data_IF_630177847930
#
_entry.id   IF_630177847930
#
_cell.length_a   1.000
_cell.length_b   1.000
_cell.length_c   1.000
_cell.angle_alpha   90.00
_cell.angle_beta   90.00
_cell.angle_gamma   90.00
#
_symmetry.space_group_name_H-M   'P 1'
#
loop_
_entity.id
_entity.type
_entity.pdbx_description
1 polymer ?
#
# COMPACT_ATOMS: atom_id res chain seq x y z
N UNK A 1 19.58 -18.45 1.37
CA UNK A 1 19.54 -17.40 0.85
C UNK A 1 18.63 -16.40 1.94
N UNK A 2 18.83 -15.18 2.65
CA UNK A 2 17.83 -14.16 2.95
C UNK A 2 16.96 -14.08 1.92
N UNK A 3 15.58 -13.73 2.18
CA UNK A 3 14.85 -12.83 1.25
C UNK A 3 15.22 -11.52 1.23
N UNK A 4 15.68 -10.26 0.43
CA UNK A 4 15.65 -8.87 0.38
C UNK A 4 14.82 -8.34 -0.02
N UNK A 5 13.92 -7.49 0.49
CA UNK A 5 12.50 -6.77 -0.42
C UNK A 5 13.25 -5.07 0.53
N UNK A 6 12.91 -3.84 -0.90
CA UNK A 6 13.70 -2.82 -0.61
C UNK A 6 12.46 -1.80 -0.28
N UNK A 7 12.52 -1.28 0.03
CA UNK A 7 11.18 0.43 -0.05
C UNK A 7 11.78 1.23 -0.38
N UNK A 8 11.30 1.59 -2.09
CA UNK A 8 11.84 3.19 -2.23
C UNK A 8 10.89 3.90 -2.25
N UNK A 9 10.44 5.38 -1.66
CA UNK A 9 9.54 6.23 -1.48
C UNK A 9 9.77 7.19 -2.98
N UNK A 10 8.59 7.21 -3.65
CA UNK A 10 8.66 8.49 -5.03
C UNK A 10 8.26 9.66 -4.50
N UNK A 11 8.99 10.58 -4.91
CA UNK A 11 8.95 12.08 -4.50
C UNK A 11 9.41 13.08 -5.58
N UNK A 12 8.95 13.98 -5.45
CA UNK A 12 9.57 15.04 -6.36
C UNK A 12 11.25 15.25 -6.79
N UNK A 13 11.76 15.07 -5.18
CA UNK A 13 13.05 15.15 -5.44
C UNK A 13 14.18 14.32 -5.47
N UNK A 14 13.65 13.25 -6.11
CA UNK A 14 14.17 12.10 -6.54
C UNK A 14 13.52 11.25 -8.02
N UNK A 15 12.42 11.65 -8.05
CA UNK A 15 11.49 11.17 -9.24
C UNK A 15 12.10 11.05 -10.90
N UNK A 16 12.80 12.12 -11.29
CA UNK A 16 13.18 12.01 -12.44
C UNK A 16 14.73 11.42 -12.84
N UNK A 17 15.17 10.81 -11.24
CA UNK A 17 16.00 9.57 -11.49
C UNK A 17 15.82 8.11 -10.56
N UNK A 18 14.51 8.24 -10.61
CA UNK A 18 13.78 6.95 -9.48
C UNK A 18 14.16 5.68 -10.60
N UNK A 19 14.43 5.85 -11.77
CA UNK A 19 14.38 4.34 -12.27
C UNK A 19 15.71 4.15 -12.65
N UNK A 20 16.74 4.82 -12.61
CA UNK A 20 18.16 4.99 -12.62
C UNK A 20 18.42 4.36 -11.06
N UNK A 21 18.17 4.97 -10.17
CA UNK A 21 17.95 4.46 -8.15
C UNK A 21 17.54 2.96 -8.40
N UNK A 22 16.75 2.48 -9.30
CA UNK A 22 16.01 0.97 -9.29
C UNK A 22 16.90 0.31 -9.58
N UNK A 23 17.90 0.54 -11.10
CA UNK A 23 18.73 0.25 -11.48
C UNK A 23 20.21 -0.04 -10.92
N UNK A 24 20.63 1.18 -10.29
CA UNK A 24 21.59 0.89 -9.62
C UNK A 24 21.55 -0.01 -8.04
N UNK A 25 20.49 0.25 -7.52
CA UNK A 25 19.86 -1.05 -6.28
C UNK A 25 20.12 -1.85 -6.82
N UNK A 26 19.56 -2.35 -7.67
CA UNK A 26 19.35 -3.85 -8.66
C UNK A 26 20.81 -4.71 -8.83
N UNK A 27 21.49 -3.65 -9.36
CA UNK A 27 22.67 -3.70 -9.75
C UNK A 27 23.62 -4.56 -8.12
N UNK A 28 23.28 -3.66 -7.43
CA UNK A 28 24.05 -3.47 -6.13
C UNK A 28 24.31 -4.92 -5.04
N UNK A 29 22.54 -5.07 -4.75
CA UNK A 29 22.19 -5.75 -4.10
C UNK A 29 21.12 -6.73 -4.60
N UNK A 30 20.90 -6.70 -5.81
CA UNK A 30 19.77 -8.04 -6.07
C UNK A 30 18.48 -8.47 -5.65
N UNK A 31 17.83 -7.63 -5.24
CA UNK A 31 16.85 -8.01 -4.28
C UNK A 31 15.67 -8.98 -4.94
N UNK A 32 15.58 -9.25 -3.74
CA UNK A 32 13.99 -10.65 -4.38
C UNK A 32 13.02 -9.66 -4.70
N UNK A 33 12.52 -8.48 -4.06
CA UNK A 33 11.38 -7.21 -4.94
C UNK A 33 12.11 -5.97 -4.19
N UNK A 34 11.06 -4.88 -4.56
CA UNK A 34 11.38 -3.85 -4.93
C UNK A 34 9.84 -2.88 -4.47
N UNK A 35 9.73 -2.37 -3.52
CA UNK A 35 8.12 -1.91 -3.63
C UNK A 35 8.73 -0.59 -3.80
N UNK A 36 7.35 0.27 -4.70
CA UNK A 36 7.64 1.81 -4.96
C UNK A 36 6.62 2.23 -4.48
N UNK A 37 6.81 3.33 -2.75
CA UNK A 37 5.22 3.96 -2.53
C UNK A 37 5.83 5.27 -2.22
N UNK A 38 4.47 6.04 -3.19
CA UNK A 38 4.29 7.31 -3.13
C UNK A 38 4.43 7.96 -1.94
N UNK A 39 5.01 9.18 -1.90
CA UNK A 39 4.95 10.27 -1.09
C UNK A 39 3.14 10.46 -0.69
N UNK A 40 3.13 10.52 0.23
CA UNK A 40 1.53 11.37 0.43
C UNK A 40 1.45 12.21 2.15
N UNK A 41 0.05 11.95 2.39
CA UNK A 41 -0.29 13.26 3.57
C UNK A 41 0.41 14.32 3.81
N UNK A 42 1.10 14.37 4.92
CA UNK A 42 1.59 15.77 5.33
C UNK A 42 3.39 16.01 5.74
N UNK A 43 4.15 15.85 3.96
CA UNK A 43 5.33 15.41 4.59
C UNK A 43 5.78 16.96 4.91
N UNK A 44 6.95 16.68 5.72
CA UNK A 44 7.60 18.45 5.94
C UNK A 44 7.83 19.13 5.06
N UNK A 45 8.16 18.81 3.61
CA UNK A 45 8.68 19.80 2.41
C UNK A 45 7.73 19.07 1.27
N UNK A 46 6.22 19.95 1.54
CA UNK A 46 5.40 20.04 0.85
C UNK A 46 5.30 20.07 -0.60
N UNK A 47 6.54 20.39 -1.22
CA UNK A 47 7.09 20.26 -2.81
C UNK A 47 7.52 18.65 -3.51
N UNK A 48 7.37 17.97 -2.15
CA UNK A 48 7.58 16.51 -2.38
C UNK A 48 6.19 15.89 -2.73
N UNK A 49 5.47 16.27 -3.06
CA UNK A 49 4.09 16.37 -3.23
C UNK A 49 3.93 16.27 -4.74
N UNK A 50 4.38 17.33 -5.10
CA UNK A 50 4.37 17.46 -6.65
C UNK A 50 4.96 16.49 -7.47
N UNK A 51 4.05 15.68 -7.89
CA UNK A 51 4.61 14.02 -8.62
C UNK A 51 4.61 14.56 -9.86
N UNK A 52 5.07 13.64 -10.66
CA UNK A 52 4.98 13.68 -12.33
C UNK A 52 4.53 11.57 -12.61
N UNK A 53 3.53 11.84 -12.56
CA UNK A 53 2.30 10.62 -13.08
C UNK A 53 3.18 9.63 -13.93
N UNK A 54 3.64 10.26 -15.22
CA UNK A 54 4.37 9.38 -16.46
C UNK A 54 5.71 8.59 -15.60
N UNK A 55 6.60 9.59 -15.15
CA UNK A 55 7.69 9.40 -14.27
C UNK A 55 7.44 8.12 -13.58
N UNK A 56 6.50 7.94 -12.43
CA UNK A 56 6.04 7.33 -11.69
C UNK A 56 5.82 5.68 -12.41
N UNK A 57 4.76 5.94 -13.62
CA UNK A 57 4.80 4.86 -14.49
C UNK A 57 5.38 4.46 -15.16
N UNK A 58 6.49 5.32 -15.47
CA UNK A 58 7.90 4.26 -16.20
C UNK A 58 8.64 3.74 -15.44
N UNK A 59 8.83 4.27 -13.90
CA UNK A 59 9.47 3.49 -13.04
C UNK A 59 8.82 1.88 -12.57
N UNK A 60 7.83 1.87 -12.09
CA UNK A 60 6.61 1.07 -12.24
C UNK A 60 6.59 0.01 -12.69
N UNK A 61 6.67 0.31 -14.21
CA UNK A 61 6.91 -0.17 -15.53
C UNK A 61 8.18 -1.23 -15.62
N UNK A 62 9.06 -0.22 -14.98
CA UNK A 62 10.66 -1.25 -15.01
C UNK A 62 10.82 -2.03 -14.08
N UNK A 63 10.34 -1.61 -12.77
CA UNK A 63 10.46 -3.08 -12.06
C UNK A 63 9.13 -4.29 -12.42
N UNK A 64 8.26 -4.23 -12.67
CA UNK A 64 7.32 -4.85 -13.10
C UNK A 64 7.92 -5.74 -13.92
N UNK A 65 8.55 -5.03 -14.83
CA UNK A 65 9.15 -6.04 -15.88
C UNK A 65 10.43 -6.80 -15.33
N UNK A 66 11.51 -6.69 -14.65
CA UNK A 66 12.07 -7.23 -13.41
C UNK A 66 11.23 -8.80 -12.85
N UNK A 67 9.91 -8.52 -12.65
CA UNK A 67 9.35 -9.36 -12.53
C UNK A 67 9.20 -10.76 -13.70
N UNK A 68 8.53 -9.68 -14.89
CA UNK A 68 8.17 -10.78 -15.84
C UNK A 68 9.44 -11.79 -16.58
N UNK A 69 10.84 -10.73 -16.46
CA UNK A 69 12.13 -11.14 -16.87
C UNK A 69 13.07 -12.38 -16.03
N UNK A 70 11.94 -12.88 -14.69
CA UNK A 70 12.59 -13.68 -14.00
C UNK A 70 13.89 -12.85 -13.11
N UNK A 71 14.35 -11.87 -12.94
CA UNK A 71 15.18 -11.13 -12.49
C UNK A 71 15.04 -10.68 -10.85
N UNK A 72 14.00 -10.71 -10.62
CA UNK A 72 13.37 -10.69 -9.00
C UNK A 72 12.44 -11.85 -8.83
N UNK A 73 12.74 -12.60 -7.35
CA UNK A 73 11.69 -13.71 -7.14
C UNK A 73 10.38 -13.35 -6.91
N UNK A 74 10.29 -12.25 -6.32
CA UNK A 74 9.22 -11.38 -5.60
C UNK A 74 8.62 -11.56 -4.16
N UNK A 75 7.86 -11.22 -3.57
CA UNK A 75 7.68 -10.64 -2.34
C UNK A 75 8.36 -11.66 -1.15
N UNK A 76 8.37 -13.20 -1.63
CA UNK A 76 8.38 -14.09 -0.59
C UNK A 76 8.61 -15.61 -0.96
N UNK A 77 9.65 -16.39 -0.90
CA UNK A 77 9.68 -17.50 -1.24
C UNK A 77 8.60 -18.92 -1.03
N UNK A 78 7.52 -18.24 -0.45
CA UNK A 78 6.35 -19.31 -0.31
C UNK A 78 5.59 -19.93 -1.38
N UNK A 79 4.29 -20.52 -1.21
CA UNK A 79 3.91 -21.54 -2.30
C UNK A 79 2.96 -20.13 -3.11
N UNK A 80 2.91 -19.10 -2.10
CA UNK A 80 2.09 -18.32 -3.00
C UNK A 80 2.85 -17.40 -3.46
N UNK A 81 3.96 -17.16 -3.85
CA UNK A 81 4.74 -15.85 -4.35
C UNK A 81 4.18 -15.03 -5.55
N UNK A 82 4.09 -15.96 -6.50
CA UNK A 82 3.27 -15.47 -7.68
C UNK A 82 1.96 -14.93 -7.39
N UNK A 83 0.91 -15.15 -6.89
CA UNK A 83 -0.04 -14.53 -6.28
C UNK A 83 0.33 -12.92 -5.45
N UNK A 84 1.28 -13.50 -4.81
CA UNK A 84 1.47 -12.09 -3.81
C UNK A 84 2.03 -11.14 -4.61
N UNK A 85 2.73 -11.70 -5.25
CA UNK A 85 3.66 -10.35 -6.84
C UNK A 85 2.37 -9.60 -7.57
N UNK A 86 1.89 -10.83 -8.20
CA UNK A 86 0.76 -10.37 -8.97
C UNK A 86 -0.39 -9.50 -8.00
N UNK A 87 -0.70 -9.64 -6.91
CA UNK A 87 -1.30 -8.54 -5.92
C UNK A 87 -0.42 -7.52 -5.48
N UNK A 88 0.66 -7.12 -5.73
CA UNK A 88 1.69 -6.28 -5.85
C UNK A 88 1.38 -4.86 -6.68
N UNK A 89 1.77 -5.91 -8.35
CA UNK A 89 1.53 -5.01 -9.30
C UNK A 89 -0.16 -4.65 -9.19
N UNK A 90 -0.97 -5.54 -9.24
CA UNK A 90 -2.07 -4.76 -9.26
C UNK A 90 -2.64 -3.65 -7.99
N UNK A 91 -1.76 -3.29 -7.12
CA UNK A 91 -1.68 -2.25 -5.65
C UNK A 91 -1.04 -0.98 -6.32
N UNK A 92 -0.34 -1.32 -7.66
CA UNK A 92 0.73 0.12 -8.23
C UNK A 92 -0.22 0.42 -9.78
N UNK A 93 -1.24 -0.37 -9.71
CA UNK A 93 -2.07 0.00 -10.63
C UNK A 93 -3.16 0.56 -10.32
N UNK A 94 -3.71 0.31 -9.16
CA UNK A 94 -4.65 0.79 -8.55
C UNK A 94 -4.42 2.30 -7.83
N UNK A 95 -3.44 1.69 -7.23
CA UNK A 95 -2.12 3.23 -6.75
C UNK A 95 -2.28 4.93 -8.08
N UNK A 96 -1.63 4.03 -9.29
CA UNK A 96 -1.81 4.76 -10.50
C UNK A 96 -3.27 5.69 -10.80
N UNK A 97 -4.07 4.99 -10.85
CA UNK A 97 -6.00 4.89 -11.28
C UNK A 97 -6.21 5.85 -10.29
N UNK A 98 -6.23 5.50 -9.13
CA UNK A 98 -6.27 6.70 -7.81
C UNK A 98 -5.89 7.94 -7.86
N UNK A 99 -4.52 7.99 -8.24
CA UNK A 99 -3.63 9.08 -8.31
C UNK A 99 -4.53 10.19 -9.53
N UNK A 100 -4.20 9.24 -10.72
CA UNK A 100 -4.62 10.12 -11.86
C UNK A 100 -6.19 10.67 -11.90
N UNK A 101 -7.15 9.78 -11.45
CA UNK A 101 -8.31 10.44 -11.61
C UNK A 101 -8.83 10.50 -10.29
N UNK A 102 -8.14 11.00 -9.07
CA UNK A 102 -8.55 11.29 -7.67
C UNK A 102 -9.94 11.23 -7.38
N UNK A 103 -10.22 9.81 -7.44
CA UNK A 103 -11.72 9.52 -7.39
C UNK A 103 -11.55 7.80 -6.55
N UNK A 104 -12.71 7.60 -6.08
CA UNK A 104 -13.13 6.22 -5.23
C UNK A 104 -12.80 5.04 -6.24
N UNK A 105 -12.35 4.52 -6.02
CA UNK A 105 -12.54 3.06 -6.83
C UNK A 105 -12.07 1.85 -6.50
N UNK A 106 -12.56 1.96 -5.58
CA UNK A 106 -12.42 0.98 -4.66
C UNK A 106 -12.50 0.88 -2.60
N UNK A 107 -13.74 -0.26 -2.56
CA UNK A 107 -13.82 -0.33 -0.81
C UNK A 107 -12.67 -0.14 -0.21
N UNK A 108 -12.50 1.00 0.90
CA UNK A 108 -11.45 0.61 1.63
C UNK A 108 -12.35 0.18 2.95
N UNK A 109 -11.60 -0.78 3.71
CA UNK A 109 -11.52 -1.90 5.01
C UNK A 109 -11.06 -1.32 6.03
N UNK A 110 -10.34 -0.31 6.03
CA UNK A 110 -9.64 0.53 7.21
C UNK A 110 -10.46 0.61 8.18
N UNK A 111 -10.49 0.34 9.31
CA UNK A 111 -11.33 0.04 10.82
C UNK A 111 -11.95 -0.88 11.08
N UNK A 112 -12.27 -2.19 9.52
CA UNK A 112 -12.97 -3.56 9.24
C UNK A 112 -11.77 -4.38 9.41
N UNK A 113 -11.19 -4.82 8.52
CA UNK A 113 -10.16 -5.58 8.32
C UNK A 113 -8.10 -5.08 8.50
N UNK A 114 -8.20 -3.77 8.61
CA UNK A 114 -6.87 -3.13 8.90
C UNK A 114 -7.08 -1.92 9.85
N UNK A 115 -6.17 -1.61 10.42
CA UNK A 115 -6.00 0.03 11.34
C UNK A 115 -4.58 0.07 12.13
N UNK A 116 -4.85 0.84 12.54
CA UNK A 116 -3.00 1.62 13.09
C UNK A 116 -3.06 1.93 14.64
N UNK A 117 -1.96 1.03 15.68
CA UNK A 117 -2.27 0.89 16.57
C UNK A 117 -0.79 1.72 16.88
N UNK A 118 -0.41 3.00 17.46
CA UNK A 118 0.56 3.78 18.36
C UNK A 118 1.37 3.48 19.68
N UNK A 119 2.41 3.87 20.12
CA UNK A 119 3.18 3.27 21.18
C UNK A 119 2.48 3.64 21.91
N UNK A 120 1.78 4.61 22.37
CA UNK A 120 1.10 5.32 23.47
C UNK A 120 -0.61 4.12 23.30
N UNK A 121 -0.66 3.88 22.82
CA UNK A 121 -1.36 2.38 22.65
C UNK A 121 -3.17 3.28 21.75
N UNK A 122 -2.92 4.09 21.50
CA UNK A 122 -3.96 4.70 20.59
C UNK A 122 -4.20 3.95 19.38
N UNK A 123 -5.31 3.73 19.09
CA UNK A 123 -5.72 3.07 17.98
C UNK A 123 -6.92 3.70 17.04
N UNK A 124 -6.28 3.68 15.59
CA UNK A 124 -7.21 4.37 14.71
C UNK A 124 -7.91 3.32 13.60
N UNK A 125 -8.68 3.72 12.82
CA UNK A 125 -8.75 2.66 11.84
C UNK A 125 -7.95 3.16 10.42
N UNK A 126 -7.44 4.27 10.67
CA UNK A 126 -6.34 4.77 9.52
C UNK A 126 -5.11 5.47 9.78
N UNK A 127 -4.02 5.13 9.23
CA UNK A 127 -2.88 6.63 9.54
C UNK A 127 -2.82 8.13 9.13
N UNK A 128 -3.74 8.22 8.08
CA UNK A 128 -4.08 9.32 7.26
C UNK A 128 -5.10 10.26 7.50
N UNK A 129 -6.06 9.26 8.29
CA UNK A 129 -7.40 10.05 9.37
C UNK A 129 -6.89 11.23 10.51
N UNK A 130 -7.48 12.14 10.51
CA UNK A 130 -6.77 13.01 11.61
C UNK A 130 -7.45 12.50 13.16
N UNK A 131 -7.12 12.82 14.01
CA UNK A 131 -7.18 12.32 15.79
C UNK A 131 -8.69 12.27 15.90
N UNK A 132 -9.26 13.06 15.22
CA UNK A 132 -11.07 12.77 15.12
C UNK A 132 -11.59 11.45 15.46
N UNK A 133 -10.83 10.71 14.11
CA UNK A 133 -11.02 9.71 13.72
C UNK A 133 -10.49 8.40 14.72
N UNK A 134 -9.82 8.41 15.96
CA UNK A 134 -9.70 7.87 17.43
C UNK A 134 -10.42 6.87 17.55
N UNK A 135 -10.45 5.64 17.41
CA UNK A 135 -11.16 4.45 17.79
C UNK A 135 -11.16 4.84 19.92
N UNK A 136 -10.34 4.69 20.17
CA UNK A 136 -9.46 4.41 21.58
C UNK A 136 -8.03 4.19 22.24
N UNK A 137 -8.05 4.07 23.18
CA UNK A 137 -6.78 3.96 23.42
C UNK A 137 -6.81 2.51 24.27
N UNK A 138 -6.29 1.54 23.52
CA UNK A 138 -5.93 0.24 24.10
C UNK A 138 -5.92 -0.04 25.84
N UNK A 139 -5.14 0.96 26.94
CA UNK A 139 -5.41 0.51 27.81
C UNK A 139 -6.37 0.96 28.55
N UNK A 140 -7.75 1.88 27.83
CA UNK A 140 -8.66 2.14 28.50
C UNK A 140 -9.83 0.73 28.24
N UNK A 141 -9.74 -0.41 27.78
CA UNK A 141 -10.08 -1.81 27.37
C UNK A 141 -9.37 -2.89 28.23
N UNK A 142 -8.55 -2.45 28.98
CA UNK A 142 -7.63 -3.38 29.81
C UNK A 142 -6.91 -4.38 28.89
N UNK A 143 -6.08 -3.77 27.74
CA UNK A 143 -5.52 -4.02 27.16
C UNK A 143 -6.12 -5.33 25.77
N UNK A 144 -7.83 -5.88 26.06
CA UNK A 144 -8.33 -6.08 25.26
C UNK A 144 -8.51 -5.54 24.00
N UNK A 145 -7.86 -5.83 23.07
CA UNK A 145 -8.07 -5.33 21.36
C UNK A 145 -9.51 -5.51 20.84
N UNK A 146 -9.93 -6.57 20.87
CA UNK A 146 -11.70 -7.39 20.76
C UNK A 146 -12.45 -6.54 21.03
N UNK A 147 -12.58 -5.94 22.48
CA UNK A 147 -13.55 -4.98 22.97
C UNK A 147 -13.28 -3.52 22.16
N UNK A 148 -12.18 -3.27 22.27
CA UNK A 148 -11.88 -2.04 21.80
C UNK A 148 -12.41 -2.07 20.54
N UNK A 149 -11.77 -2.87 19.34
CA UNK A 149 -11.97 -3.11 18.14
C UNK A 149 -13.61 -3.60 17.65
N UNK A 150 -13.99 -3.88 18.50
CA UNK A 150 -15.69 -4.28 18.57
C UNK A 150 -16.87 -2.97 19.01
N UNK A 151 -16.22 -1.92 20.03
CA UNK A 151 -16.73 -0.90 20.09
C UNK A 151 -17.70 0.10 19.42
N UNK A 152 -18.78 0.89 19.67
CA UNK A 152 -19.63 1.69 19.00
C UNK A 152 -18.59 2.44 18.40
N UNK A 153 -17.56 3.32 18.70
CA UNK A 153 -16.88 3.84 17.95
C UNK A 153 -16.30 3.37 17.12
N UNK A 154 -15.59 2.17 17.48
CA UNK A 154 -14.99 1.49 15.85
C UNK A 154 -16.08 1.36 14.91
N UNK A 155 -17.08 0.64 15.13
CA UNK A 155 -18.18 0.74 14.05
C UNK A 155 -18.97 1.91 13.70
N UNK A 156 -18.62 3.10 14.37
CA UNK A 156 -18.98 4.78 13.56
C UNK A 156 -18.09 4.94 13.03
N UNK A 157 -17.09 4.65 12.73
CA UNK A 157 -15.60 5.04 11.89
C UNK A 157 -15.65 4.29 10.98
N UNK A 158 -16.06 3.00 10.38
CA UNK A 158 -16.22 2.16 9.56
C UNK A 158 -17.39 2.47 9.18
N UNK A 159 -18.51 3.01 9.68
CA UNK A 159 -20.02 3.70 8.65
C UNK A 159 -19.24 5.10 8.27
N UNK A 160 -18.15 5.82 8.56
CA UNK A 160 -18.04 6.75 8.35
C UNK A 160 -16.89 6.30 7.00
N UNK A 161 -15.72 5.99 6.97
CA UNK A 161 -15.37 5.27 5.68
C UNK A 161 -16.11 4.90 4.52
N UNK A 162 -17.00 4.28 4.71
CA UNK A 162 -18.23 3.80 3.72
C UNK A 162 -19.22 5.03 3.42
N UNK A 163 -19.64 5.72 3.62
CA UNK A 163 -20.66 6.91 3.69
C UNK A 163 -19.97 7.89 2.96
N UNK A 164 -18.36 8.01 3.54
CA UNK A 164 -17.36 9.28 2.46
C UNK A 164 -17.32 8.17 1.39
N UNK A 165 -17.34 7.07 1.16
CA UNK A 165 -16.11 6.60 0.12
C UNK A 165 -14.68 6.90 0.01
N UNK A 166 -14.17 7.06 1.47
CA UNK A 166 -12.91 7.30 1.38
C UNK A 166 -12.16 6.61 0.35
N UNK A 167 -10.81 6.77 -0.08
CA UNK A 167 -10.45 6.51 -1.02
C UNK A 167 -8.84 7.34 -0.77
N UNK A 168 -7.84 6.64 -1.11
CA UNK A 168 -6.47 7.09 -1.20
C UNK A 168 -5.20 6.54 -1.71
N UNK A 169 -4.20 6.58 -1.91
CA UNK A 169 -2.95 6.20 -2.75
C UNK A 169 -2.12 5.28 -1.62
N UNK A 170 -2.36 5.19 -0.41
CA UNK A 170 -2.05 4.13 0.38
C UNK A 170 -1.95 2.74 0.66
N UNK A 171 -0.78 2.20 0.22
CA UNK A 171 0.04 0.88 -0.16
C UNK A 171 -0.61 -0.12 0.89
N UNK A 172 -0.12 0.24 2.24
CA UNK A 172 -1.02 -0.80 3.37
C UNK A 172 -2.05 -1.14 3.34
N UNK A 173 -3.17 0.19 3.42
CA UNK A 173 -4.59 -0.45 3.26
C UNK A 173 -5.22 -0.66 2.00
N UNK A 174 -4.72 -0.22 0.84
CA UNK A 174 -5.04 -0.74 -0.75
C UNK A 174 -4.71 -2.35 -0.80
N UNK A 175 -3.84 -3.18 -0.09
CA UNK A 175 -3.16 -4.25 -0.30
C UNK A 175 -4.27 -5.13 0.20
N UNK A 176 -4.80 -4.57 1.46
CA UNK A 176 -5.82 -5.36 1.92
C UNK A 176 -7.65 -4.91 1.27
N UNK A 177 -7.34 -3.89 1.12
CA UNK A 177 -8.59 -3.84 -0.12
C UNK A 177 -8.52 -4.94 -1.30
N UNK A 178 -7.18 -4.98 -1.93
CA UNK A 178 -7.55 -5.64 -3.18
C UNK A 178 -7.26 -7.44 -2.52
N UNK A 179 -6.70 -7.70 -1.31
CA UNK A 179 -7.06 -9.33 -1.04
C UNK A 179 -8.42 -9.43 -0.74
N UNK A 180 -9.05 -8.56 0.03
CA UNK A 180 -10.55 -8.82 0.11
C UNK A 180 -11.04 -7.84 -1.02
N UNK A 181 -11.05 -8.31 -2.06
CA UNK A 181 -12.05 -7.30 -3.01
C UNK A 181 -11.91 -8.76 -3.92
N UNK A 182 -12.96 -9.55 -4.14
CA UNK A 182 -13.34 -10.44 -5.23
C UNK A 182 -13.29 -9.86 -6.79
N UNK A 183 -13.56 -8.88 -6.64
CA UNK A 183 -13.21 -8.15 -8.24
C UNK A 183 -11.89 -8.28 -8.56
N UNK A 184 -10.82 -8.31 -8.16
CA UNK A 184 -9.61 -8.47 -8.52
C UNK A 184 -8.99 -9.82 -8.89
N UNK A 185 -9.55 -11.37 -8.15
CA UNK A 185 -8.75 -12.14 -8.28
C UNK A 185 -8.44 -12.73 -9.60
N UNK A 186 -9.52 -12.95 -10.31
CA UNK A 186 -9.53 -13.03 -11.76
C UNK A 186 -8.16 -12.27 -12.32
N UNK A 187 -7.64 -10.73 -12.71
CA UNK A 187 -6.51 -10.31 -13.25
C UNK A 187 -5.36 -10.51 -12.21
N UNK A 188 -5.70 -10.84 -10.65
CA UNK A 188 -4.66 -11.42 -10.12
C UNK A 188 -4.26 -12.63 -10.30
N UNK A 189 -4.81 -13.74 -10.88
CA UNK A 189 -4.45 -15.22 -11.31
C UNK A 189 -3.73 -14.82 -12.58
N UNK A 190 -4.70 -13.90 -13.40
CA UNK A 190 -3.80 -13.87 -14.62
C UNK A 190 -2.59 -13.44 -15.10
N UNK A 191 -2.84 -12.25 -14.09
CA UNK A 191 -0.78 -12.02 -13.52
C UNK A 191 -0.27 -12.27 -13.34
N UNK A 192 -0.29 -13.74 -12.59
CA UNK A 192 0.45 -14.65 -11.34
C UNK A 192 0.94 -15.97 -12.46
N UNK A 193 0.43 -16.07 -13.33
CA UNK A 193 1.10 -17.18 -14.29
C UNK A 193 1.63 -16.52 -15.74
N UNK A 194 1.84 -15.29 -15.37
CA UNK A 194 3.01 -14.49 -16.72
C UNK A 194 4.50 -13.92 -15.64
N UNK A 195 4.30 -14.19 -14.06
CA UNK A 195 5.58 -14.27 -13.47
C UNK A 195 6.24 -15.59 -13.44
#
# INVERSE_FOLDING_TARGET
RINIGIIITFTNQNQEKFKDIIKEIYSLVEPDNISINLVRGDPKQKVNLNLDLELYRDAVKYRDNLYYEKKMSGHSRFKGNKLATAGRIMLNELTNKTFEENKYSTPCYAGNLSGVMYPEGDVYPCEILDDSHKIGNIRDFDLNFKKLWLSKKASEEVKFIRKTKCFCTHECFNSVNILFNPKFYPEIIKKSTLI
#
